data_IF_884301676874
#
_entry.id   IF_884301676874
#
_cell.length_a   1.000
_cell.length_b   1.000
_cell.length_c   1.000
_cell.angle_alpha   90.00
_cell.angle_beta   90.00
_cell.angle_gamma   90.00
#
_symmetry.space_group_name_H-M   'P 1'
#
loop_
_entity.id
_entity.type
_entity.pdbx_description
1 polymer ?
#
# COMPACT_ATOMS: atom_id res chain seq x y z
N UNK A 1 -14.14 -28.90 -11.17
CA UNK A 1 -12.89 -28.42 -11.02
C UNK A 1 -12.20 -28.68 -10.08
N UNK A 2 -10.68 -29.23 -10.57
CA UNK A 2 -9.78 -29.99 -9.56
C UNK A 2 -9.19 -29.11 -8.96
N UNK A 3 -9.07 -29.05 -7.34
CA UNK A 3 -8.51 -28.33 -6.47
C UNK A 3 -6.82 -28.39 -7.14
N UNK A 4 -6.27 -27.18 -7.17
CA UNK A 4 -4.94 -27.27 -7.61
C UNK A 4 -4.23 -27.62 -6.10
N UNK A 5 -3.23 -28.55 -5.67
CA UNK A 5 -3.20 -28.93 -4.41
C UNK A 5 -2.13 -28.15 -4.17
N UNK A 6 -2.19 -26.94 -3.27
CA UNK A 6 -1.24 -25.86 -2.78
C UNK A 6 0.32 -26.51 -2.24
N UNK A 7 0.54 -27.33 -1.92
CA UNK A 7 2.01 -28.33 -1.52
C UNK A 7 2.77 -28.69 -2.87
N UNK A 8 2.13 -28.07 -4.48
CA UNK A 8 3.05 -28.57 -5.24
C UNK A 8 3.69 -27.18 -6.10
N UNK A 9 3.11 -26.55 -5.18
CA UNK A 9 3.62 -25.07 -6.13
C UNK A 9 5.04 -24.65 -5.94
N UNK A 10 5.98 -24.59 -6.21
CA UNK A 10 7.28 -24.23 -6.07
C UNK A 10 7.23 -22.74 -5.96
N UNK A 11 8.07 -22.04 -4.70
CA UNK A 11 8.16 -20.65 -5.30
C UNK A 11 9.37 -20.34 -6.03
N UNK A 12 9.28 -19.08 -6.72
CA UNK A 12 10.47 -18.53 -7.22
C UNK A 12 11.63 -18.01 -5.73
N UNK A 13 12.85 -18.53 -6.62
CA UNK A 13 14.12 -18.69 -5.98
C UNK A 13 14.52 -17.00 -6.08
N UNK A 14 15.21 -16.25 -5.26
CA UNK A 14 16.05 -14.69 -5.24
C UNK A 14 17.53 -15.52 -5.61
N UNK A 15 17.94 -14.73 -6.83
CA UNK A 15 19.60 -15.48 -6.80
C UNK A 15 20.62 -13.62 -6.87
N UNK A 16 20.08 -12.84 -6.91
CA UNK A 16 20.57 -11.37 -7.00
C UNK A 16 19.84 -10.31 -7.18
N UNK A 17 20.08 -9.06 -6.54
CA UNK A 17 19.75 -7.67 -6.23
C UNK A 17 20.99 -7.48 -7.83
N UNK A 18 20.43 -6.56 -8.96
CA UNK A 18 21.18 -6.36 -9.86
C UNK A 18 20.90 -4.92 -10.21
N UNK A 19 19.80 -3.69 -9.25
CA UNK A 19 20.24 -2.61 -9.04
C UNK A 19 18.84 -2.18 -8.11
N UNK A 20 19.65 -1.11 -7.18
CA UNK A 20 18.53 -0.19 -6.24
C UNK A 20 18.37 1.00 -6.79
N UNK A 21 17.34 1.53 -6.78
CA UNK A 21 17.15 3.34 -6.68
C UNK A 21 16.21 3.46 -5.28
N UNK A 22 17.06 4.12 -4.38
CA UNK A 22 16.32 4.63 -3.21
C UNK A 22 15.98 5.96 -2.75
N UNK A 23 14.89 6.63 -2.79
CA UNK A 23 13.85 7.63 -1.96
C UNK A 23 14.28 8.02 -0.76
N UNK A 24 13.42 9.45 -0.10
CA UNK A 24 13.51 9.02 0.96
C UNK A 24 11.99 8.60 1.11
N UNK A 25 11.15 8.18 -0.09
CA UNK A 25 9.56 7.96 -0.31
C UNK A 25 9.17 6.52 -0.43
N UNK A 26 9.92 5.99 -1.24
CA UNK A 26 10.22 4.37 -1.39
C UNK A 26 11.40 4.09 -2.25
N UNK A 27 11.50 2.55 -2.28
CA UNK A 27 12.63 1.91 -3.25
C UNK A 27 12.52 0.95 -4.45
N UNK A 28 13.21 1.38 -5.49
CA UNK A 28 12.89 0.25 -6.36
C UNK A 28 14.24 -0.62 -6.56
N UNK A 29 13.62 -1.99 -6.62
CA UNK A 29 14.85 -2.97 -6.95
C UNK A 29 14.34 -3.75 -8.18
N UNK A 30 15.53 -3.99 -8.82
CA UNK A 30 15.63 -4.87 -9.96
C UNK A 30 16.84 -6.40 -9.45
N UNK A 31 15.68 -7.69 -9.24
CA UNK A 31 16.58 -8.35 -8.93
C UNK A 31 15.71 -9.60 -10.07
N UNK A 32 17.05 -10.34 -9.67
CA UNK A 32 17.26 -11.98 -10.63
C UNK A 32 16.34 -12.94 -10.03
N UNK A 33 15.66 -13.22 -10.68
CA UNK A 33 14.85 -14.66 -9.99
C UNK A 33 14.85 -15.65 -10.93
N UNK A 34 14.96 -16.68 -10.17
CA UNK A 34 14.56 -17.97 -10.77
C UNK A 34 13.38 -18.92 -10.53
N UNK A 35 12.43 -18.69 -11.58
CA UNK A 35 10.96 -19.25 -11.63
C UNK A 35 10.79 -20.56 -11.15
N UNK A 36 9.94 -21.07 -11.00
CA UNK A 36 9.74 -22.79 -10.68
C UNK A 36 9.96 -24.14 -11.84
N UNK A 37 10.02 -23.29 -13.11
CA UNK A 37 10.20 -24.07 -14.42
C UNK A 37 11.84 -23.86 -14.93
N UNK A 38 12.81 -23.39 -13.99
CA UNK A 38 14.52 -23.04 -14.35
C UNK A 38 14.62 -21.99 -14.97
N UNK A 39 13.41 -21.10 -15.78
CA UNK A 39 14.10 -20.08 -15.76
C UNK A 39 13.94 -18.99 -15.64
N UNK A 40 15.87 -18.05 -15.55
CA UNK A 40 15.91 -17.10 -14.93
C UNK A 40 15.31 -15.48 -15.28
N UNK A 41 14.52 -14.83 -14.86
CA UNK A 41 13.76 -13.59 -15.74
C UNK A 41 14.55 -12.43 -14.53
N UNK A 42 14.55 -10.59 -15.18
CA UNK A 42 14.32 -10.07 -14.09
C UNK A 42 12.80 -9.22 -13.82
N UNK A 43 12.72 -9.22 -12.51
CA UNK A 43 11.71 -8.66 -12.08
C UNK A 43 12.10 -7.24 -11.07
N UNK A 44 11.28 -6.49 -11.26
CA UNK A 44 11.09 -4.76 -10.55
C UNK A 44 9.82 -4.74 -9.86
N UNK A 45 10.52 -4.35 -8.70
CA UNK A 45 9.10 -4.31 -7.41
C UNK A 45 9.85 -3.25 -6.56
N UNK A 46 8.30 -2.20 -6.10
CA UNK A 46 8.91 -1.10 -5.61
C UNK A 46 8.45 -1.42 -4.25
N UNK A 47 8.83 -0.70 -2.89
CA UNK A 47 8.66 -0.77 -1.79
C UNK A 47 8.26 0.62 -1.40
N UNK A 48 7.37 0.79 -0.77
CA UNK A 48 6.52 2.14 -0.39
C UNK A 48 6.73 1.34 1.76
N UNK A 49 6.87 2.37 2.45
CA UNK A 49 5.85 2.37 3.43
C UNK A 49 5.05 1.79 3.65
N UNK A 50 3.85 1.06 4.63
CA UNK A 50 3.30 1.09 5.01
C UNK A 50 2.12 2.48 4.76
N UNK A 51 0.76 2.08 4.79
CA UNK A 51 -0.30 3.06 4.88
C UNK A 51 -1.31 2.83 5.49
N UNK A 52 -2.38 3.66 6.45
CA UNK A 52 -3.25 3.45 6.42
C UNK A 52 -4.20 4.85 5.92
N UNK A 53 -5.32 3.71 5.79
CA UNK A 53 -6.63 4.49 5.03
C UNK A 53 -7.85 4.13 5.53
N UNK A 54 -8.90 5.80 5.74
CA UNK A 54 -10.35 5.82 6.67
C UNK A 54 -11.21 5.66 5.50
N UNK A 55 -12.26 5.32 5.57
CA UNK A 55 -13.77 5.90 4.93
C UNK A 55 -14.42 6.37 6.37
N UNK A 56 -13.90 7.74 6.32
CA UNK A 56 -14.89 8.54 7.24
C UNK A 56 -16.26 8.88 7.08
N UNK A 57 -17.35 8.63 7.90
CA UNK A 57 -18.46 8.88 8.18
C UNK A 57 -18.88 9.76 9.26
N UNK A 58 -19.70 10.98 8.52
CA UNK A 58 -20.19 11.70 9.19
C UNK A 58 -21.63 11.35 10.05
N UNK A 59 -21.65 12.08 11.28
CA UNK A 59 -23.02 12.06 12.02
C UNK A 59 -24.31 12.13 11.24
N UNK A 60 -24.17 12.57 10.15
CA UNK A 60 -25.77 12.92 9.19
C UNK A 60 -25.44 11.60 8.12
N UNK A 61 -24.55 10.70 7.89
CA UNK A 61 -24.31 9.75 7.54
C UNK A 61 -23.60 9.79 6.10
N UNK A 62 -22.67 11.06 6.33
CA UNK A 62 -22.21 11.74 4.35
C UNK A 62 -20.84 10.88 4.59
N UNK A 63 -20.24 10.00 3.44
CA UNK A 63 -18.90 10.17 3.19
C UNK A 63 -18.20 11.17 3.12
N UNK A 64 -17.02 11.21 4.10
CA UNK A 64 -15.64 12.35 3.22
C UNK A 64 -15.16 11.75 2.88
N UNK A 65 -14.86 12.96 1.17
CA UNK A 65 -13.87 12.47 0.50
C UNK A 65 -13.20 13.74 0.22
N UNK A 66 -11.48 13.56 -0.27
CA UNK A 66 -10.51 14.49 -0.65
C UNK A 66 -10.37 14.56 -2.07
N UNK A 67 -10.74 15.89 -2.29
CA UNK A 67 -9.94 16.16 -3.70
C UNK A 67 -8.39 16.75 -3.85
N UNK A 68 -7.70 15.82 -4.52
CA UNK A 68 -6.42 15.96 -4.42
C UNK A 68 -5.65 15.90 -5.94
N UNK A 69 -4.81 16.83 -6.11
CA UNK A 69 -4.08 16.54 -7.28
C UNK A 69 -2.89 15.36 -7.64
N UNK A 70 -2.77 14.71 -8.35
CA UNK A 70 -1.81 13.61 -8.00
C UNK A 70 -0.70 14.23 -9.60
N UNK A 71 0.65 14.36 -9.26
CA UNK A 71 1.38 14.22 -10.43
C UNK A 71 1.32 13.41 -11.23
N UNK A 72 1.76 12.12 -10.58
CA UNK A 72 2.02 10.74 -11.78
C UNK A 72 0.79 10.88 -12.67
N UNK A 73 -0.50 11.22 -12.62
CA UNK A 73 -1.61 11.62 -13.45
C UNK A 73 -2.30 12.48 -14.39
N UNK A 74 -1.39 13.56 -13.30
CA UNK A 74 -1.35 14.77 -13.71
C UNK A 74 -2.99 15.95 -13.78
N UNK A 75 -3.63 15.01 -12.76
CA UNK A 75 -5.06 15.62 -12.33
C UNK A 75 -5.71 15.75 -11.13
N UNK A 76 -6.51 15.97 -10.89
CA UNK A 76 -7.37 15.91 -9.62
C UNK A 76 -8.23 14.25 -9.38
N UNK A 77 -7.85 13.79 -7.99
CA UNK A 77 -9.23 12.77 -7.81
C UNK A 77 -9.61 12.61 -6.77
N UNK A 78 -10.32 11.88 -6.97
CA UNK A 78 -11.52 12.04 -5.31
C UNK A 78 -10.66 10.62 -4.53
N UNK A 79 -10.61 10.80 -3.19
CA UNK A 79 -9.83 9.47 -2.48
C UNK A 79 -10.51 9.74 -1.17
N UNK A 80 -10.13 9.01 -0.70
CA UNK A 80 -9.97 9.21 1.13
C UNK A 80 -9.07 9.52 1.55
N UNK A 81 -9.38 9.59 2.77
CA UNK A 81 -8.33 10.07 4.00
C UNK A 81 -7.12 8.94 3.67
N UNK A 82 -6.06 9.57 3.61
CA UNK A 82 -5.16 7.98 3.50
C UNK A 82 -3.25 8.95 3.61
N UNK A 83 -2.59 7.94 4.69
CA UNK A 83 -1.23 8.52 4.73
C UNK A 83 -0.28 7.09 4.67
N UNK A 84 1.05 7.62 4.88
CA UNK A 84 2.01 7.01 5.73
C UNK A 84 2.28 6.81 6.45
N UNK A 85 2.14 5.68 7.13
CA UNK A 85 2.93 5.42 8.95
C UNK A 85 4.57 6.08 8.97
N UNK A 86 4.58 6.76 10.24
CA UNK A 86 5.74 7.42 10.71
C UNK A 86 6.58 5.89 11.32
N UNK A 87 7.62 6.38 11.47
CA UNK A 87 8.58 5.41 12.17
C UNK A 87 8.08 5.51 13.64
N UNK A 88 7.68 3.98 14.09
CA UNK A 88 6.87 3.46 15.44
C UNK A 88 5.40 3.48 15.42
N UNK A 89 4.70 4.39 14.53
CA UNK A 89 3.53 4.69 14.26
C UNK A 89 2.81 3.68 14.01
N UNK A 90 1.18 3.28 15.17
CA UNK A 90 0.65 2.31 14.46
C UNK A 90 -0.78 2.86 13.41
N UNK A 91 -1.05 2.04 12.37
CA UNK A 91 -2.37 2.53 11.53
C UNK A 91 -3.54 3.23 11.80
N UNK A 92 -3.82 3.04 13.46
CA UNK A 92 -4.75 3.47 13.98
C UNK A 92 -4.54 4.89 13.86
N UNK A 93 -3.45 5.53 14.29
CA UNK A 93 -3.02 6.92 14.82
C UNK A 93 -2.27 7.26 13.60
N UNK A 94 -1.84 6.62 12.84
CA UNK A 94 -1.37 7.31 11.48
C UNK A 94 -2.92 8.05 11.15
N UNK A 95 -3.53 7.07 10.82
CA UNK A 95 -5.21 7.78 10.29
C UNK A 95 -5.75 8.96 10.99
N UNK A 96 -5.40 8.29 12.16
CA UNK A 96 -6.51 9.67 13.31
C UNK A 96 -5.79 10.89 13.15
N UNK A 97 -4.52 10.59 12.37
CA UNK A 97 -3.40 12.41 12.33
C UNK A 97 -3.95 12.60 11.16
N UNK A 98 -3.67 11.74 10.24
CA UNK A 98 -3.71 12.30 8.56
C UNK A 98 -5.64 12.74 8.27
N UNK A 99 -6.85 11.82 9.02
CA UNK A 99 -7.82 12.26 8.70
C UNK A 99 -7.87 14.31 9.72
N UNK A 100 -7.37 14.01 10.32
CA UNK A 100 -7.43 15.52 11.30
C UNK A 100 -6.35 16.58 10.59
N UNK A 101 -5.31 16.39 9.90
CA UNK A 101 -4.70 17.22 8.85
C UNK A 101 -5.12 17.77 7.34
N UNK A 102 -5.95 16.29 7.23
CA UNK A 102 -6.27 16.23 5.65
C UNK A 102 -7.71 17.02 5.51
N UNK A 103 -8.35 16.67 6.56
CA UNK A 103 -9.91 16.80 6.45
C UNK A 103 -10.55 17.52 7.40
N UNK A 104 -9.59 18.13 8.88
CA UNK A 104 -10.04 18.76 9.84
C UNK A 104 -11.19 18.21 10.81
N UNK A 105 -11.07 16.69 10.42
CA UNK A 105 -12.36 16.20 11.45
C UNK A 105 -11.50 15.15 12.38
N UNK A 106 -12.27 14.85 13.44
CA UNK A 106 -11.41 13.83 14.23
C UNK A 106 -12.80 12.67 14.54
N UNK A 107 -12.58 11.97 14.39
CA UNK A 107 -13.44 10.71 14.73
C UNK A 107 -13.30 10.16 15.89
N UNK A 108 -14.47 9.40 16.58
CA UNK A 108 -14.53 8.89 18.33
C UNK A 108 -14.18 7.32 17.97
N UNK A 109 -15.37 6.50 17.27
CA UNK A 109 -15.64 5.35 16.71
C UNK A 109 -14.76 4.69 15.63
N UNK A 110 -14.28 3.61 16.16
CA UNK A 110 -13.01 2.85 14.93
C UNK A 110 -13.39 1.66 14.70
N UNK A 111 -13.71 1.30 13.12
CA UNK A 111 -14.03 -0.40 12.97
C UNK A 111 -12.93 -0.54 12.10
N UNK A 112 -12.01 -1.49 12.06
CA UNK A 112 -11.29 -2.33 11.30
C UNK A 112 -11.66 -2.93 10.42
N UNK A 113 -11.52 -2.20 8.94
CA UNK A 113 -12.16 -3.32 7.95
C UNK A 113 -11.29 -4.31 7.42
N UNK A 114 -9.79 -4.10 7.23
CA UNK A 114 -8.81 -5.48 6.99
C UNK A 114 -7.65 -4.26 7.03
N UNK A 115 -6.74 -5.45 6.12
CA UNK A 115 -5.56 -5.46 5.65
C UNK A 115 -5.43 -5.60 4.06
N UNK A 116 -4.71 -5.05 3.05
CA UNK A 116 -4.37 -4.59 1.86
C UNK A 116 -3.00 -4.79 1.61
N UNK A 117 -2.73 -6.14 0.48
CA UNK A 117 -1.57 -6.25 0.00
C UNK A 117 -1.34 -6.00 -1.58
N UNK A 118 -0.61 -4.92 -2.03
CA UNK A 118 -0.11 -4.46 -2.90
C UNK A 118 0.94 -5.44 -3.88
N UNK A 119 0.50 -6.44 -4.53
CA UNK A 119 1.90 -6.47 -5.14
C UNK A 119 2.27 -6.40 -6.29
#
# INVERSE_FOLDING_TARGET
MKMLNNNLIKKPIFKEKISELKTKKFSFEINRIELPNGHEGEYGSIKFPNAALAVPITNDNKVIILRQYRFAVSRYLLEFPAGTLETGETPINSIKREIQEEAGYKAEDWDKLGTLVNA
#
